data_IF_917220169185
#
_entry.id   IF_917220169185
#
_cell.length_a   1.000
_cell.length_b   1.000
_cell.length_c   1.000
_cell.angle_alpha   90.00
_cell.angle_beta   90.00
_cell.angle_gamma   90.00
#
_symmetry.space_group_name_H-M   'P 1'
#
loop_
_entity.id
_entity.type
_entity.pdbx_description
1 polymer ?
#
# COMPACT_ATOMS: atom_id res chain seq x y z
N UNK A 1 11.00 1.57 -11.76
CA UNK A 1 10.32 1.72 -10.72
C UNK A 1 11.92 1.12 -10.07
N UNK A 2 12.17 1.87 -8.50
CA UNK A 2 13.26 1.38 -8.03
C UNK A 2 12.69 -0.29 -7.51
N UNK A 3 13.36 -1.07 -6.74
CA UNK A 3 12.64 -2.28 -6.33
C UNK A 3 12.04 -1.81 -4.76
N UNK A 4 10.85 -3.11 -4.55
CA UNK A 4 10.50 -2.54 -3.30
C UNK A 4 11.50 -2.63 -1.88
N UNK A 5 12.39 -3.24 -1.74
CA UNK A 5 13.60 -3.13 -0.65
C UNK A 5 14.06 -1.17 -1.04
N UNK A 6 14.71 -0.89 -2.44
CA UNK A 6 15.10 0.12 -2.50
C UNK A 6 13.55 1.58 -2.07
N UNK A 7 12.46 1.13 -2.37
CA UNK A 7 10.77 2.02 -1.86
C UNK A 7 10.54 1.83 -0.12
N UNK A 8 10.99 0.97 -0.06
CA UNK A 8 11.10 0.56 1.51
C UNK A 8 11.79 1.77 2.30
N UNK A 9 13.08 2.00 2.05
CA UNK A 9 13.88 2.28 2.36
C UNK A 9 14.09 4.18 1.61
N UNK A 10 13.31 4.33 0.74
CA UNK A 10 13.09 6.11 0.66
C UNK A 10 12.06 6.29 1.37
N UNK A 11 10.71 5.25 1.82
CA UNK A 11 9.60 5.60 3.03
C UNK A 11 10.57 6.06 4.25
N UNK A 12 11.33 4.96 4.79
CA UNK A 12 12.15 4.95 5.51
C UNK A 12 13.05 6.05 5.98
N UNK A 13 13.49 6.61 4.94
CA UNK A 13 14.41 8.14 5.13
C UNK A 13 13.50 9.06 4.90
N UNK A 14 12.46 9.40 4.44
CA UNK A 14 11.54 10.22 4.36
C UNK A 14 10.91 10.22 5.62
N UNK A 15 10.17 9.49 6.63
CA UNK A 15 9.41 9.39 7.77
C UNK A 15 10.79 9.73 8.80
N UNK A 16 11.91 9.67 8.88
CA UNK A 16 13.13 10.01 9.51
C UNK A 16 13.30 11.50 9.30
N UNK A 17 13.18 12.04 8.19
CA UNK A 17 13.47 13.55 7.55
C UNK A 17 12.35 14.26 8.65
N UNK A 18 10.93 13.71 7.87
CA UNK A 18 9.68 14.66 8.86
C UNK A 18 9.64 13.96 10.33
N UNK A 19 10.23 13.29 10.78
CA UNK A 19 10.29 13.03 12.18
C UNK A 19 8.99 11.68 12.92
N UNK A 20 8.52 10.93 12.22
CA UNK A 20 7.51 10.09 11.61
C UNK A 20 7.47 8.93 11.47
N UNK A 21 8.63 8.19 11.70
CA UNK A 21 9.41 7.01 12.61
C UNK A 21 8.96 6.33 13.39
N UNK A 22 8.52 7.44 14.26
CA UNK A 22 7.56 6.96 15.66
C UNK A 22 6.27 6.82 15.99
N UNK A 23 5.23 7.42 14.92
CA UNK A 23 3.93 6.80 14.85
C UNK A 23 3.91 5.50 15.17
N UNK A 24 2.32 5.08 15.86
CA UNK A 24 2.32 4.08 16.40
C UNK A 24 1.47 3.01 15.46
N UNK A 25 2.26 1.53 14.75
CA UNK A 25 1.29 1.07 14.19
C UNK A 25 0.18 0.84 13.98
N UNK A 26 -0.86 1.34 15.82
CA UNK A 26 -1.97 1.30 15.54
C UNK A 26 -2.68 2.43 14.82
N UNK A 27 -1.68 3.38 14.80
CA UNK A 27 -2.38 4.91 14.04
C UNK A 27 -2.25 4.89 12.21
N UNK A 28 -1.40 4.11 12.13
CA UNK A 28 -0.68 3.58 10.60
C UNK A 28 -1.96 2.84 10.14
N UNK A 29 -2.73 1.97 10.90
CA UNK A 29 -3.64 1.13 10.54
C UNK A 29 -4.72 1.69 10.29
N UNK A 30 -5.14 2.67 11.50
CA UNK A 30 -6.02 3.17 11.38
C UNK A 30 -6.58 4.45 10.00
N UNK A 31 -5.48 4.83 9.54
CA UNK A 31 -4.86 5.90 8.05
C UNK A 31 -5.30 4.84 6.66
N UNK A 32 -5.05 3.61 7.29
CA UNK A 32 -4.58 2.42 5.67
C UNK A 32 -6.11 2.44 5.71
N UNK A 33 -7.08 2.30 6.71
CA UNK A 33 -8.51 2.25 6.67
C UNK A 33 -9.22 3.10 6.38
N UNK A 34 -8.89 4.71 6.27
CA UNK A 34 -9.27 5.86 5.34
C UNK A 34 -8.97 5.84 4.13
N UNK A 35 -7.74 5.17 3.87
CA UNK A 35 -7.13 5.26 2.53
C UNK A 35 -8.24 4.26 2.13
N UNK A 36 -8.62 3.01 2.08
CA UNK A 36 -9.28 1.58 1.92
C UNK A 36 -11.06 2.26 1.43
N UNK A 37 -11.29 3.12 2.38
CA UNK A 37 -12.65 3.96 2.19
C UNK A 37 -12.91 4.79 1.42
N UNK A 38 -11.82 5.71 1.08
CA UNK A 38 -11.86 6.52 0.13
C UNK A 38 -11.68 6.00 -1.52
N UNK A 39 -10.77 4.52 -1.02
CA UNK A 39 -10.47 3.56 -2.81
C UNK A 39 -12.01 2.96 -2.74
N UNK A 40 -12.71 2.57 -1.96
CA UNK A 40 -14.02 1.78 -1.81
C UNK A 40 -14.80 2.88 -2.41
N UNK A 41 -14.96 4.09 -1.93
CA UNK A 41 -15.96 4.96 -2.51
C UNK A 41 -15.68 5.46 -4.04
N UNK A 42 -14.22 5.36 -4.68
CA UNK A 42 -14.44 5.82 -5.91
C UNK A 42 -14.46 4.81 -6.89
N UNK A 43 -14.33 3.43 -6.62
CA UNK A 43 -15.04 2.10 -7.01
C UNK A 43 -16.45 1.77 -6.92
N UNK A 44 -16.77 2.40 -5.82
CA UNK A 44 -18.56 2.17 -5.98
C UNK A 44 -18.71 3.70 -7.40
N UNK A 45 -18.14 4.90 -7.29
CA UNK A 45 -18.57 5.33 -8.15
C UNK A 45 -18.40 5.57 -9.71
N UNK A 46 -17.30 4.35 -9.80
CA UNK A 46 -16.76 4.00 -11.00
C UNK A 46 -17.94 2.70 -11.52
N UNK A 47 -18.82 2.19 -10.43
CA UNK A 47 -19.61 1.21 -10.65
C UNK A 47 -21.05 2.10 -10.92
N UNK A 48 -21.26 3.02 -10.98
CA UNK A 48 -22.71 3.99 -11.36
C UNK A 48 -23.66 4.17 -9.70
N UNK A 49 -22.40 3.93 -8.71
CA UNK A 49 -23.38 4.44 -7.75
C UNK A 49 -23.59 5.66 -7.24
N UNK A 50 -24.28 6.64 -6.90
CA UNK A 50 -24.75 8.58 -7.40
C UNK A 50 -23.86 8.91 -8.68
N UNK A 51 -24.50 9.95 -9.70
CA UNK A 51 -24.26 10.03 -10.90
C UNK A 51 -22.76 11.37 -10.48
N UNK A 52 -22.31 11.04 -9.92
CA UNK A 52 -20.77 11.61 -9.75
C UNK A 52 -19.60 10.98 -10.75
N UNK A 53 -18.97 12.10 -11.65
CA UNK A 53 -17.83 11.63 -12.54
C UNK A 53 -16.57 10.83 -11.60
N UNK A 54 -16.14 9.83 -12.35
CA UNK A 54 -15.17 9.20 -11.38
C UNK A 54 -13.60 9.01 -12.72
N UNK A 55 -12.80 9.56 -11.33
CA UNK A 55 -11.80 10.02 -11.85
C UNK A 55 -10.60 9.23 -11.79
N UNK A 56 -9.83 8.15 -12.22
CA UNK A 56 -8.47 7.20 -12.83
C UNK A 56 -7.18 7.90 -11.86
N UNK A 57 -7.27 9.50 -11.45
CA UNK A 57 -5.90 10.18 -10.95
C UNK A 57 -6.32 10.16 -9.63
N UNK A 58 -7.40 10.08 -9.32
CA UNK A 58 -7.82 10.29 -7.50
C UNK A 58 -7.70 8.69 -6.94
N UNK A 59 -8.23 8.12 -7.71
CA UNK A 59 -8.10 6.35 -7.35
C UNK A 59 -6.44 6.26 -7.44
N UNK A 60 -5.77 6.48 -8.24
CA UNK A 60 -4.15 6.55 -8.15
C UNK A 60 -3.49 7.18 -6.74
N UNK A 61 -3.85 8.36 -6.45
CA UNK A 61 -3.47 8.67 -5.35
C UNK A 61 -3.76 7.71 -4.24
N UNK A 62 -5.03 7.31 -4.12
CA UNK A 62 -5.08 6.55 -2.68
C UNK A 62 -4.33 5.39 -2.47
N UNK A 63 -4.25 4.90 -3.87
CA UNK A 63 -3.66 3.65 -4.11
C UNK A 63 -2.38 3.73 -3.59
N UNK A 64 -1.65 5.25 -3.94
CA UNK A 64 0.24 4.86 -3.70
C UNK A 64 -0.02 5.66 -2.13
N UNK A 65 -1.08 6.01 -1.40
CA UNK A 65 -1.10 6.65 -0.17
C UNK A 65 -1.13 5.14 0.87
N UNK A 66 -2.03 4.26 0.22
CA UNK A 66 -2.06 2.57 1.57
C UNK A 66 -0.84 1.89 0.78
N UNK A 67 -0.46 2.16 -0.25
CA UNK A 67 0.63 1.36 -0.39
C UNK A 67 2.11 1.96 0.43
N UNK A 68 2.11 2.96 1.00
CA UNK A 68 3.26 4.25 1.54
C UNK A 68 2.87 3.82 2.72
N UNK A 69 1.49 3.92 3.45
CA UNK A 69 1.62 3.12 4.62
C UNK A 69 1.89 1.94 4.60
N UNK A 70 1.44 1.02 4.01
CA UNK A 70 2.27 -0.77 3.95
C UNK A 70 3.26 -0.59 4.14
N UNK A 71 4.20 -0.27 3.40
CA UNK A 71 5.49 0.05 3.22
C UNK A 71 6.01 0.55 4.49
N UNK A 72 5.42 1.80 5.40
CA UNK A 72 5.69 2.08 6.88
C UNK A 72 5.42 1.17 8.00
N UNK A 73 4.40 0.54 7.63
CA UNK A 73 4.20 -0.36 8.40
C UNK A 73 5.02 -1.47 8.53
N UNK A 74 5.44 -2.32 7.65
CA UNK A 74 6.52 -2.84 7.30
C UNK A 74 7.81 -3.00 7.56
N UNK A 75 8.17 -1.81 7.54
CA UNK A 75 9.34 -0.50 8.19
C UNK A 75 9.33 -0.77 10.34
N UNK A 76 8.49 -0.65 10.85
CA UNK A 76 7.92 -0.37 11.78
C UNK A 76 8.24 -1.67 12.58
N UNK A 77 8.07 -2.86 11.74
CA UNK A 77 8.36 -4.84 12.43
C UNK A 77 9.83 -5.01 11.59
N UNK A 78 10.67 -4.32 11.08
CA UNK A 78 11.27 -4.71 10.29
C UNK A 78 11.82 -5.91 9.58
N UNK A 79 10.01 -5.82 8.73
CA UNK A 79 9.54 -6.45 7.72
C UNK A 79 9.96 -6.28 6.26
N UNK A 80 10.90 -6.96 5.61
CA UNK A 80 11.60 -7.23 4.01
C UNK A 80 10.07 -7.71 3.21
N UNK A 81 9.61 -6.17 2.71
CA UNK A 81 8.73 -7.24 2.19
C UNK A 81 8.58 -7.58 0.99
N UNK A 82 9.94 -7.18 0.03
CA UNK A 82 10.48 -7.96 -1.34
C UNK A 82 10.26 -9.16 -1.07
N UNK A 83 11.13 -9.90 -0.22
CA UNK A 83 11.45 -11.25 0.34
C UNK A 83 10.17 -11.88 0.38
N UNK A 84 9.15 -11.08 0.97
CA UNK A 84 7.96 -11.71 1.19
C UNK A 84 6.50 -11.78 -0.24
N UNK A 85 7.23 -10.50 -0.68
CA UNK A 85 6.96 -11.02 -2.25
C UNK A 85 7.12 -11.64 -2.90
N UNK A 86 8.75 -11.70 -2.93
CA UNK A 86 8.97 -12.52 -3.98
C UNK A 86 8.65 -14.64 -3.27
N UNK A 87 8.51 -14.69 -2.02
CA UNK A 87 7.87 -16.06 -1.07
C UNK A 87 6.59 -16.31 -2.38
N UNK A 88 5.68 -15.06 -1.93
CA UNK A 88 4.50 -15.41 -2.04
C UNK A 88 4.19 -15.87 -3.71
N UNK A 89 5.13 -14.95 -4.50
CA UNK A 89 5.18 -15.13 -6.26
C UNK A 89 5.52 -16.65 -6.57
N UNK A 90 6.60 -17.36 -6.20
CA UNK A 90 6.69 -18.30 -6.22
C UNK A 90 6.08 -19.72 -6.12
N UNK A 91 5.06 -19.10 -4.49
CA UNK A 91 4.10 -20.06 -4.42
C UNK A 91 2.69 -20.44 -5.28
N UNK A 92 2.64 -18.90 -6.14
CA UNK A 92 1.76 -18.83 -6.86
C UNK A 92 1.98 -19.55 -8.42
N UNK A 93 3.20 -19.31 -9.10
CA UNK A 93 3.70 -19.84 -9.89
C UNK A 93 3.78 -21.63 -9.87
N UNK A 94 3.86 -22.15 -8.76
CA UNK A 94 4.02 -23.66 -8.39
C UNK A 94 2.43 -24.19 -8.26
N UNK A 95 1.28 -23.26 -7.97
CA UNK A 95 0.15 -23.65 -7.47
C UNK A 95 -0.56 -23.78 -9.47
N UNK A 96 -0.26 -22.71 -10.41
CA UNK A 96 -0.74 -22.73 -11.48
C UNK A 96 -0.05 -23.64 -12.45
N UNK A 97 0.96 -23.92 -12.15
CA UNK A 97 1.66 -24.96 -12.86
C UNK A 97 1.01 -26.80 -12.68
N UNK A 98 0.28 -26.81 -11.32
CA UNK A 98 -0.80 -28.29 -11.41
C UNK A 98 -2.16 -28.42 -12.01
N UNK A 99 -2.54 -26.67 -12.21
CA UNK A 99 -3.93 -27.10 -13.27
C UNK A 99 -3.51 -27.06 -14.83
#
# INVERSE_FOLDING_TARGET
MPSLSETQKQVEGYDKKHGWDEDKPSHIVLHMSEELGEISRRILRNEGYKKEDFDPKELGMELTDLLYLTLKLANSFDIRLEDEWNKMWERYKTKTNRS
#
